data_IF_022499542046
#
_entry.id   IF_022499542046
#
_cell.length_a   1.000
_cell.length_b   1.000
_cell.length_c   1.000
_cell.angle_alpha   90.00
_cell.angle_beta   90.00
_cell.angle_gamma   90.00
#
_symmetry.space_group_name_H-M   'P 1'
#
loop_
_entity.id
_entity.type
_entity.pdbx_description
1 polymer ?
#
# COMPACT_ATOMS: atom_id res chain seq x y z
N UNK A 1 9.38 13.47 -19.24
CA UNK A 1 7.98 14.23 -19.14
C UNK A 1 8.34 15.79 -18.64
N UNK A 2 9.07 16.28 -17.65
CA UNK A 2 9.73 17.54 -17.61
C UNK A 2 9.91 18.82 -18.95
N UNK A 3 10.94 18.26 -19.77
CA UNK A 3 11.32 19.05 -20.82
C UNK A 3 9.94 19.54 -21.79
N UNK A 4 8.77 18.71 -21.61
CA UNK A 4 7.72 19.02 -22.47
C UNK A 4 6.20 19.21 -21.42
N UNK A 5 6.42 19.27 -20.32
CA UNK A 5 5.55 20.02 -19.30
C UNK A 5 4.20 18.57 -19.26
N UNK A 6 4.73 17.12 -19.47
CA UNK A 6 4.01 16.17 -19.18
C UNK A 6 2.98 15.90 -18.49
N UNK A 7 1.98 14.62 -18.18
CA UNK A 7 1.66 13.76 -16.67
C UNK A 7 2.32 12.74 -17.19
N UNK A 8 2.91 12.26 -15.90
CA UNK A 8 3.78 10.97 -16.03
C UNK A 8 2.88 10.45 -15.12
N UNK A 9 2.46 8.76 -15.36
CA UNK A 9 2.41 7.91 -14.20
C UNK A 9 3.31 7.10 -14.40
N UNK A 10 3.69 7.05 -13.09
CA UNK A 10 5.03 5.75 -12.48
C UNK A 10 4.50 4.56 -11.52
N UNK A 11 4.17 3.67 -12.08
CA UNK A 11 3.54 2.38 -11.62
C UNK A 11 4.61 1.16 -11.00
N UNK A 12 6.14 2.03 -11.35
CA UNK A 12 7.51 1.51 -11.21
C UNK A 12 7.84 1.24 -10.00
N UNK A 13 8.04 -0.27 -9.21
CA UNK A 13 8.72 -0.69 -7.93
C UNK A 13 9.36 -0.90 -7.90
N UNK A 14 10.35 -0.78 -6.66
CA UNK A 14 11.82 -0.80 -6.19
C UNK A 14 12.77 -0.02 -7.11
N UNK A 15 12.66 1.00 -6.97
CA UNK A 15 12.97 2.48 -7.56
C UNK A 15 14.07 2.74 -6.46
N UNK A 16 14.99 3.17 -6.72
CA UNK A 16 16.71 3.70 -5.53
C UNK A 16 16.31 5.02 -5.72
N UNK A 17 17.13 5.42 -4.23
CA UNK A 17 16.84 6.89 -3.93
C UNK A 17 17.47 7.55 -4.91
N UNK A 18 18.27 7.49 -6.06
CA UNK A 18 18.57 8.52 -6.75
C UNK A 18 17.18 8.65 -8.05
N UNK A 19 16.74 7.44 -8.62
CA UNK A 19 15.11 7.49 -9.31
C UNK A 19 14.36 8.22 -8.24
N UNK A 20 14.03 8.38 -7.27
CA UNK A 20 13.28 9.22 -6.26
C UNK A 20 13.64 10.63 -6.74
N UNK A 21 14.95 10.81 -6.20
CA UNK A 21 15.37 12.20 -6.23
C UNK A 21 15.38 12.86 -8.01
N UNK A 22 15.53 12.21 -8.94
CA UNK A 22 14.61 12.71 -10.38
C UNK A 22 13.48 12.38 -10.35
N UNK A 23 12.73 11.98 -9.42
CA UNK A 23 11.30 12.47 -9.90
C UNK A 23 10.98 13.70 -9.69
N UNK A 24 11.27 14.12 -8.19
CA UNK A 24 11.12 15.44 -7.54
C UNK A 24 11.78 16.68 -8.30
N UNK A 25 13.32 16.20 -9.15
CA UNK A 25 13.68 17.26 -9.86
C UNK A 25 12.80 17.63 -11.26
N UNK A 26 12.34 15.88 -11.84
CA UNK A 26 11.50 16.15 -12.55
C UNK A 26 9.99 17.14 -12.71
N UNK A 27 9.37 16.15 -11.15
CA UNK A 27 8.31 17.90 -11.22
C UNK A 27 8.53 18.85 -10.44
N UNK A 28 9.55 19.84 -10.08
CA UNK A 28 10.23 20.88 -9.85
C UNK A 28 10.75 21.62 -11.50
N UNK A 29 10.71 21.01 -12.65
CA UNK A 29 10.86 21.35 -13.37
C UNK A 29 9.40 20.89 -14.76
N UNK A 30 8.59 20.92 -13.87
CA UNK A 30 7.46 21.24 -14.63
C UNK A 30 6.42 19.91 -14.94
N UNK A 31 7.42 18.84 -14.58
CA UNK A 31 6.48 17.51 -14.69
C UNK A 31 5.07 17.65 -13.75
N UNK A 32 3.95 17.03 -13.86
CA UNK A 32 3.23 16.37 -12.86
C UNK A 32 3.54 14.53 -13.22
N UNK A 33 3.86 14.19 -11.56
CA UNK A 33 3.86 13.11 -11.82
C UNK A 33 3.27 12.44 -10.69
N UNK A 34 2.60 11.48 -11.09
CA UNK A 34 1.82 10.74 -10.66
C UNK A 34 2.52 9.54 -10.03
N UNK A 35 2.93 9.26 -8.87
CA UNK A 35 3.21 7.77 -8.70
C UNK A 35 2.98 7.21 -7.55
N UNK A 36 3.00 5.88 -7.51
CA UNK A 36 2.53 4.55 -6.59
C UNK A 36 2.81 3.67 -7.09
N UNK A 37 3.14 2.80 -6.09
CA UNK A 37 3.77 0.96 -5.59
C UNK A 37 2.42 0.43 -6.34
N UNK A 38 1.61 0.90 -6.25
CA UNK A 38 0.07 -0.21 -6.32
C UNK A 38 -0.80 1.14 -7.14
N UNK A 39 -1.23 0.63 -8.37
CA UNK A 39 -2.31 1.26 -8.78
C UNK A 39 -4.05 1.15 -8.87
N UNK A 40 -4.04 0.56 -8.32
CA UNK A 40 -5.26 -0.28 -7.69
C UNK A 40 -5.92 1.36 -7.07
N UNK A 41 -7.27 1.51 -7.40
CA UNK A 41 -8.07 2.50 -6.42
C UNK A 41 -8.75 1.78 -5.62
N UNK A 42 -9.19 0.94 -5.41
CA UNK A 42 -9.36 0.15 -4.17
C UNK A 42 -8.22 -0.31 -2.91
N UNK A 43 -7.18 -0.46 -2.93
CA UNK A 43 -6.16 -0.71 -2.59
C UNK A 43 -5.24 0.72 -1.71
N UNK A 44 -5.51 1.53 -2.35
CA UNK A 44 -5.07 3.09 -1.86
C UNK A 44 -6.04 3.90 -0.77
N UNK A 45 -7.41 3.60 -1.26
CA UNK A 45 -8.34 3.33 -0.32
C UNK A 45 -8.05 2.68 0.73
N UNK A 46 -7.61 1.33 0.38
CA UNK A 46 -8.02 0.52 1.61
C UNK A 46 -7.03 0.87 2.65
N UNK A 47 -5.74 1.30 2.16
CA UNK A 47 -4.61 1.54 2.74
C UNK A 47 -4.49 2.89 3.47
N UNK A 48 -5.46 4.01 3.16
CA UNK A 48 -5.96 5.36 3.89
C UNK A 48 -6.88 4.50 5.19
N UNK A 49 -7.88 3.51 4.71
CA UNK A 49 -8.71 3.26 5.95
C UNK A 49 -8.15 2.23 6.81
N UNK A 50 -6.73 1.46 6.59
CA UNK A 50 -5.94 0.99 7.32
C UNK A 50 -5.28 1.75 8.35
N UNK A 51 -4.97 2.99 7.94
CA UNK A 51 -3.91 3.93 8.57
C UNK A 51 -5.13 4.70 9.36
N UNK A 52 -6.03 5.16 9.44
CA UNK A 52 -7.06 5.65 10.36
C UNK A 52 -7.52 4.85 11.03
N UNK A 53 -7.88 3.64 10.97
CA UNK A 53 -8.35 2.26 11.79
C UNK A 53 -7.14 2.15 12.90
N UNK A 54 -5.75 2.23 12.45
CA UNK A 54 -4.64 1.90 12.70
C UNK A 54 -4.69 3.36 14.24
N UNK A 55 -4.76 4.23 13.65
CA UNK A 55 -4.60 5.54 14.55
C UNK A 55 -5.78 5.38 15.88
N UNK A 56 -7.13 5.20 15.22
CA UNK A 56 -8.06 5.07 16.31
C UNK A 56 -7.87 4.05 17.45
N UNK A 57 -7.82 2.88 16.61
CA UNK A 57 -7.72 1.70 17.84
C UNK A 57 -6.51 1.74 18.71
N UNK A 58 -5.46 2.07 18.35
CA UNK A 58 -4.04 2.21 19.30
C UNK A 58 -3.79 0.64 19.72
N UNK A 59 -3.06 0.57 20.63
CA UNK A 59 -2.21 -0.55 20.84
C UNK A 59 -3.11 -1.69 21.28
N UNK A 60 -4.18 -1.48 21.90
CA UNK A 60 -5.35 -2.83 22.70
C UNK A 60 -6.15 -3.61 21.37
N UNK A 61 -5.61 -3.10 19.71
CA UNK A 61 -5.86 -3.82 18.93
C UNK A 61 -5.02 -4.55 18.03
N UNK A 62 -4.75 -5.59 18.19
CA UNK A 62 -3.46 -6.45 17.90
C UNK A 62 -3.93 -6.43 15.68
N UNK A 63 -2.76 -6.34 15.25
CA UNK A 63 -3.04 -5.98 13.32
C UNK A 63 -1.93 -6.96 12.85
N UNK A 64 -2.98 -7.84 12.26
CA UNK A 64 -2.45 -9.06 11.61
C UNK A 64 -3.10 -8.63 9.76
N UNK A 65 -1.94 -9.05 9.09
CA UNK A 65 -2.28 -8.89 7.60
C UNK A 65 -2.12 -10.23 6.74
N UNK A 66 -3.45 -10.76 6.25
CA UNK A 66 -3.64 -12.00 5.45
C UNK A 66 -3.41 -11.44 4.10
N UNK A 67 -2.65 -12.03 2.94
CA UNK A 67 -2.74 -12.34 1.73
C UNK A 67 -2.27 -13.54 0.93
N UNK A 68 -3.12 -13.51 -0.08
CA UNK A 68 -3.03 -14.64 -0.94
C UNK A 68 -2.83 -14.23 -2.70
N UNK A 69 -2.11 -14.86 -3.17
CA UNK A 69 -1.62 -14.82 -4.74
C UNK A 69 -1.61 -16.27 -5.32
N UNK A 70 -1.49 -16.56 -6.52
CA UNK A 70 -1.49 -17.41 -7.30
C UNK A 70 -0.16 -17.64 -7.28
N UNK A 71 0.02 -19.45 -7.58
CA UNK A 71 1.08 -20.10 -7.19
C UNK A 71 2.32 -19.93 -7.87
N UNK A 72 2.40 -18.75 -8.88
CA UNK A 72 3.85 -18.26 -9.39
C UNK A 72 3.62 -17.04 -9.11
N UNK A 73 3.86 -16.88 -7.89
CA UNK A 73 4.01 -15.32 -7.63
C UNK A 73 4.80 -15.62 -6.25
N UNK A 74 6.63 -14.74 -6.66
CA UNK A 74 7.61 -14.92 -6.17
C UNK A 74 8.18 -14.63 -4.81
N UNK A 75 7.72 -12.73 -4.93
CA UNK A 75 7.81 -12.45 -3.24
C UNK A 75 6.83 -12.78 -2.69
N UNK A 76 7.35 -12.64 -1.41
CA UNK A 76 6.40 -12.75 -0.08
C UNK A 76 7.06 -11.89 1.48
N UNK A 77 5.94 -11.33 1.99
CA UNK A 77 4.93 -10.85 1.61
C UNK A 77 5.22 -9.65 0.09
N UNK A 78 4.12 -9.67 -0.32
CA UNK A 78 3.63 -8.81 -1.59
C UNK A 78 3.91 -7.24 -1.32
N UNK A 79 4.38 -6.97 -2.31
CA UNK A 79 4.40 -5.21 -1.84
C UNK A 79 3.01 -4.55 -1.47
N UNK A 80 1.66 -5.15 -1.98
CA UNK A 80 0.77 -4.65 -1.45
C UNK A 80 0.47 -4.90 -0.24
N UNK A 81 1.19 -6.14 0.79
CA UNK A 81 1.04 -6.44 1.96
C UNK A 81 1.97 -5.56 2.77
N UNK A 82 2.94 -5.84 2.20
CA UNK A 82 4.08 -4.08 2.51
C UNK A 82 3.17 -2.69 2.79
N UNK A 83 2.79 -2.50 1.64
CA UNK A 83 2.20 -1.32 1.59
C UNK A 83 1.14 -1.08 2.44
N UNK A 84 0.49 -1.98 2.50
CA UNK A 84 -0.75 -1.69 4.04
C UNK A 84 -0.18 -2.09 5.30
N UNK A 85 1.39 -2.99 5.97
CA UNK A 85 1.83 -2.76 6.74
C UNK A 85 2.33 -1.45 7.11
N UNK A 86 2.97 -0.88 6.04
CA UNK A 86 3.06 0.27 6.20
C UNK A 86 2.12 1.94 6.74
N UNK A 87 0.93 1.65 6.20
CA UNK A 87 -0.23 2.10 6.07
C UNK A 87 -0.73 2.16 7.79
N UNK A 88 -0.19 1.00 8.10
CA UNK A 88 -0.65 0.30 9.71
C UNK A 88 -0.02 0.87 10.89
N UNK A 89 1.58 0.75 10.29
CA UNK A 89 3.01 1.29 11.16
C UNK A 89 2.78 3.05 11.30
N UNK A 90 2.41 3.61 10.13
CA UNK A 90 2.25 5.05 10.30
C UNK A 90 1.36 5.77 10.95
N UNK A 91 0.29 4.98 11.19
CA UNK A 91 -0.80 5.17 11.98
C UNK A 91 -0.72 4.64 13.65
N UNK A 92 0.09 4.10 13.98
CA UNK A 92 0.92 3.48 14.80
C UNK A 92 1.89 4.38 15.71
N UNK A 93 2.29 5.36 14.49
CA UNK A 93 3.90 5.95 14.44
C UNK A 93 4.73 5.13 14.79
N UNK A 94 5.00 3.73 14.29
CA UNK A 94 6.11 3.07 14.44
C UNK A 94 6.98 2.91 13.08
N UNK A 95 7.87 2.24 13.39
CA UNK A 95 8.77 1.28 12.11
C UNK A 95 8.54 0.46 11.78
N UNK A 96 7.60 0.23 10.46
CA UNK A 96 7.34 -1.23 10.15
C UNK A 96 8.52 -2.54 9.88
N UNK A 97 10.11 -2.15 9.82
CA UNK A 97 11.17 -3.19 9.83
C UNK A 97 10.71 -3.72 11.69
N UNK A 98 11.44 -2.52 12.58
CA UNK A 98 11.39 -3.18 13.38
C UNK A 98 10.13 -4.17 14.24
N UNK A 99 8.84 -4.05 13.98
CA UNK A 99 7.68 -4.34 14.32
C UNK A 99 7.46 -5.48 13.75
N UNK A 100 7.62 -5.72 12.22
CA UNK A 100 6.59 -6.79 11.50
C UNK A 100 7.38 -8.24 11.81
N UNK A 101 6.33 -8.91 12.10
CA UNK A 101 6.85 -10.55 12.10
C UNK A 101 5.95 -11.70 10.96
N UNK A 102 7.30 -11.87 10.09
CA UNK A 102 6.59 -12.04 8.93
C UNK A 102 6.69 -14.10 8.84
N UNK A 103 6.61 -14.32 9.81
CA UNK A 103 6.70 -15.84 10.21
C UNK A 103 6.16 -15.99 11.61
N UNK A 104 5.09 -17.32 11.71
CA UNK A 104 5.03 -17.46 13.45
C UNK A 104 5.60 -18.93 13.44
N UNK A 105 6.20 -19.68 12.48
CA UNK A 105 6.82 -21.04 12.72
C UNK A 105 8.03 -21.06 13.65
N UNK A 106 8.06 -21.94 14.76
CA UNK A 106 8.77 -22.23 16.15
C UNK A 106 8.54 -21.15 16.71
N UNK A 107 7.74 -20.28 17.11
CA UNK A 107 7.50 -19.36 18.28
C UNK A 107 6.10 -19.74 19.02
N UNK A 108 6.30 -19.95 19.76
CA UNK A 108 6.13 -20.96 20.87
C UNK A 108 5.30 -19.53 22.28
N UNK A 109 6.38 -18.03 22.30
CA UNK A 109 5.62 -17.46 23.61
C UNK A 109 4.77 -16.54 22.83
N UNK A 110 4.04 -15.83 23.69
CA UNK A 110 2.95 -15.23 23.57
C UNK A 110 3.02 -13.68 22.38
N UNK A 111 2.24 -13.13 22.14
CA UNK A 111 2.02 -12.07 20.61
C UNK A 111 2.65 -11.05 21.56
N UNK A 112 4.46 -10.67 21.35
CA UNK A 112 4.29 -9.09 21.38
C UNK A 112 3.57 -8.05 21.08
N UNK A 113 3.43 -7.58 22.06
CA UNK A 113 1.80 -6.08 21.97
C UNK A 113 2.73 -5.34 21.23
N UNK A 114 2.20 -4.52 20.16
CA UNK A 114 2.29 -3.46 19.16
C UNK A 114 3.03 -4.65 18.26
N UNK A 115 3.94 -5.61 17.71
CA UNK A 115 3.72 -6.11 16.47
C UNK A 115 2.83 -5.95 15.24
N UNK A 116 3.31 -6.32 14.22
CA UNK A 116 2.53 -6.10 12.80
C UNK A 116 2.59 -7.42 11.99
N UNK A 117 1.40 -8.55 12.54
CA UNK A 117 1.79 -9.47 11.72
C UNK A 117 1.65 -9.86 9.93
N UNK A 118 1.93 -11.09 10.07
CA UNK A 118 2.17 -11.31 8.44
C UNK A 118 1.91 -12.95 8.05
N UNK A 119 0.48 -13.27 7.42
CA UNK A 119 0.74 -14.92 6.51
C UNK A 119 0.27 -14.23 5.44
N UNK A 120 1.05 -15.46 4.86
CA UNK A 120 1.06 -14.85 3.12
C UNK A 120 0.75 -16.37 2.56
N UNK A 121 -0.30 -17.02 1.60
CA UNK A 121 -0.81 -17.35 1.16
C UNK A 121 -0.21 -17.91 -0.19
N UNK A 122 -0.35 -18.81 -0.70
CA UNK A 122 -0.17 -19.24 -2.62
C UNK A 122 -0.84 -20.11 -2.89
N UNK A 123 -1.55 -20.22 -3.70
CA UNK A 123 -2.67 -21.08 -4.34
C UNK A 123 -3.20 -20.84 -5.90
N UNK A 124 -2.85 -21.74 -6.59
CA UNK A 124 -4.27 -21.87 -7.63
C UNK A 124 -3.56 -20.11 -9.25
N UNK A 125 -5.06 -19.72 -8.99
CA UNK A 125 -4.86 -18.77 -9.82
C UNK A 125 -5.18 -16.79 -9.72
N UNK A 126 -5.11 -17.22 -8.02
CA UNK A 126 -5.62 -15.73 -7.12
C UNK A 126 -5.04 -14.72 -7.77
N UNK A 127 -5.71 -13.42 -8.42
CA UNK A 127 -4.69 -12.21 -9.12
C UNK A 127 -4.41 -11.65 -7.29
N UNK A 128 -5.01 -11.54 -6.17
CA UNK A 128 -4.18 -10.75 -5.36
C UNK A 128 -5.53 -10.56 -4.67
N UNK A 129 -5.35 -11.11 -3.13
CA UNK A 129 -6.38 -10.73 -2.28
C UNK A 129 -5.66 -10.70 -0.93
N UNK A 130 -6.32 -9.48 0.04
CA UNK A 130 -5.94 -9.09 1.11
C UNK A 130 -6.52 -8.44 1.97
N UNK A 131 -6.24 -8.55 3.47
CA UNK A 131 -6.79 -8.50 4.38
C UNK A 131 -6.05 -7.97 5.33
N UNK A 132 -6.50 -6.72 6.41
CA UNK A 132 -5.68 -6.27 7.80
C UNK A 132 -7.07 -6.22 8.76
N UNK A 133 -6.73 -7.28 9.46
CA UNK A 133 -7.37 -7.49 11.08
C UNK A 133 -6.88 -6.94 11.91
N UNK A 134 -7.86 -5.95 12.67
CA UNK A 134 -7.21 -5.51 13.69
C UNK A 134 -8.95 -6.49 14.83
N UNK A 135 -7.82 -7.06 15.74
CA UNK A 135 -8.34 -7.34 16.95
C UNK A 135 -8.52 -7.44 17.75
N UNK A 136 -9.21 -6.92 18.86
CA UNK A 136 -9.34 -6.04 20.23
C UNK A 136 -10.02 -7.34 21.06
N UNK A 137 -10.22 -6.88 22.12
CA UNK A 137 -10.79 -7.77 23.24
C UNK A 137 -12.50 -7.84 23.11
N UNK A 138 -13.08 -9.25 22.71
CA UNK A 138 -14.20 -9.47 22.38
C UNK A 138 -15.04 -8.66 21.11
N UNK A 139 -14.41 -8.03 20.01
CA UNK A 139 -14.67 -7.54 18.70
C UNK A 139 -12.93 -7.48 17.54
N UNK A 140 -13.26 -7.59 16.62
CA UNK A 140 -12.60 -7.54 15.06
C UNK A 140 -13.31 -6.66 13.99
N UNK A 141 -12.29 -5.97 13.70
CA UNK A 141 -12.35 -5.42 12.32
C UNK A 141 -12.00 -5.99 11.29
N UNK A 142 -12.13 -6.25 9.95
CA UNK A 142 -11.24 -6.32 8.83
C UNK A 142 -11.71 -5.93 8.07
N UNK A 143 -10.74 -5.38 7.34
CA UNK A 143 -10.51 -4.87 5.96
C UNK A 143 -10.21 -4.92 4.91
N UNK A 144 -10.94 -5.57 3.87
CA UNK A 144 -10.42 -5.86 2.60
C UNK A 144 -10.37 -5.91 1.37
N UNK A 145 -9.53 -6.19 0.38
CA UNK A 145 -9.63 -6.04 -0.85
C UNK A 145 -9.23 -7.22 -1.76
N UNK A 146 -10.08 -7.68 -2.65
CA UNK A 146 -9.93 -9.10 -3.56
C UNK A 146 -10.18 -8.05 -5.27
N UNK A 147 -8.38 -8.86 -5.69
CA UNK A 147 -8.39 -8.38 -6.98
C UNK A 147 -9.35 -9.25 -8.18
N UNK A 148 -9.99 -9.38 -8.39
CA UNK A 148 -10.71 -9.71 -9.84
C UNK A 148 -9.79 -10.13 -11.25
N UNK A 149 -9.35 -9.08 -11.20
CA UNK A 149 -9.03 -8.98 -12.81
C UNK A 149 -7.97 -8.05 -12.70
N UNK A 150 -6.73 -7.95 -13.44
CA UNK A 150 -5.31 -7.22 -13.55
C UNK A 150 -5.58 -5.87 -14.21
N UNK A 151 -6.97 -5.93 -15.14
CA UNK A 151 -7.20 -4.64 -15.53
C UNK A 151 -7.25 -3.33 -14.55
N UNK A 152 -7.88 -3.71 -13.55
CA UNK A 152 -8.07 -2.62 -11.92
C UNK A 152 -6.85 -1.93 -12.10
N UNK A 153 -5.65 -2.61 -12.25
CA UNK A 153 -4.53 -1.61 -12.24
C UNK A 153 -4.16 -0.36 -13.51
N UNK A 154 -4.61 -0.56 -14.55
CA UNK A 154 -4.40 -0.01 -15.56
C UNK A 154 -5.10 0.74 -15.64
N UNK A 155 -7.13 0.65 -15.42
CA UNK A 155 -8.11 1.57 -15.18
C UNK A 155 -7.49 2.81 -13.60
N UNK A 156 -6.97 2.57 -13.00
CA UNK A 156 -6.23 3.63 -12.39
C UNK A 156 -4.98 4.04 -12.21
N UNK A 157 -4.11 3.59 -13.09
CA UNK A 157 -3.35 4.51 -14.08
C UNK A 157 -3.83 5.96 -15.06
N UNK A 158 -5.19 4.77 -16.05
CA UNK A 158 -5.89 6.35 -16.60
C UNK A 158 -6.40 6.88 -15.77
N UNK A 159 -7.41 6.56 -14.65
CA UNK A 159 -7.35 7.62 -13.86
C UNK A 159 -6.39 8.99 -13.09
N UNK A 160 -5.42 8.35 -13.28
CA UNK A 160 -4.79 9.17 -12.63
C UNK A 160 -3.95 9.84 -13.40
N UNK A 161 -3.96 9.78 -14.74
CA UNK A 161 -3.42 10.42 -16.15
C UNK A 161 -4.62 11.56 -16.63
N UNK A 162 -5.88 11.05 -16.15
CA UNK A 162 -6.77 12.19 -16.71
C UNK A 162 -6.60 13.28 -15.52
N UNK A 163 -6.80 13.07 -14.52
CA UNK A 163 -6.71 13.42 -12.96
C UNK A 163 -5.57 14.63 -12.94
N UNK A 164 -4.55 13.82 -13.36
CA UNK A 164 -3.56 14.89 -13.99
C UNK A 164 -3.23 15.85 -14.65
N UNK A 165 -3.79 15.92 -15.64
CA UNK A 165 -4.05 16.58 -16.71
C UNK A 165 -4.45 18.02 -16.19
N UNK A 166 -5.64 18.01 -15.03
CA UNK A 166 -5.57 19.21 -14.45
C UNK A 166 -4.78 19.63 -13.25
N UNK A 167 -3.87 19.15 -13.26
CA UNK A 167 -2.98 19.97 -11.91
C UNK A 167 -2.23 20.59 -12.27
N UNK A 168 -1.50 21.18 -11.41
CA UNK A 168 -0.12 21.93 -11.54
C UNK A 168 1.35 21.27 -11.36
N UNK A 169 2.24 21.52 -11.67
CA UNK A 169 3.75 20.53 -11.80
C UNK A 169 3.92 20.24 -10.49
N UNK A 170 4.23 18.63 -10.16
CA UNK A 170 4.20 18.04 -8.77
C UNK A 170 4.53 16.60 -8.86
N UNK A 171 5.04 16.69 -7.99
CA UNK A 171 4.94 14.88 -7.08
C UNK A 171 3.57 14.75 -6.24
N UNK A 172 2.85 13.55 -6.79
CA UNK A 172 1.45 13.22 -6.07
C UNK A 172 1.60 11.38 -6.12
N UNK A 173 0.42 11.44 -5.43
CA UNK A 173 0.37 10.11 -5.17
C UNK A 173 -1.10 9.35 -5.39
N UNK A 174 -1.17 8.14 -5.66
CA UNK A 174 -2.92 7.78 -5.91
C UNK A 174 -3.97 8.61 -4.47
N UNK A 175 -3.06 8.77 -3.51
CA UNK A 175 -4.38 9.32 -2.49
C UNK A 175 -4.86 10.90 -3.21
N UNK A 176 -3.57 11.62 -3.58
CA UNK A 176 -4.38 12.48 -4.39
C UNK A 176 -4.88 12.71 -5.32
N UNK A 177 -4.87 11.73 -6.18
CA UNK A 177 -6.03 11.70 -7.16
C UNK A 177 -7.01 10.87 -6.64
N UNK A 178 -7.28 10.06 -5.67
CA UNK A 178 -8.65 9.99 -4.54
C UNK A 178 -9.37 11.34 -4.02
N UNK A 179 -8.30 11.99 -3.86
CA UNK A 179 -8.88 13.05 -2.61
C UNK A 179 -8.93 13.14 -1.40
N UNK A 180 -8.05 11.95 -1.25
CA UNK A 180 -7.91 11.59 0.20
C UNK A 180 -6.94 12.16 1.27
N UNK A 181 -7.44 13.34 1.99
CA UNK A 181 -7.04 14.54 2.73
C UNK A 181 -5.77 13.93 4.14
N UNK A 182 -4.47 14.23 4.15
CA UNK A 182 -3.89 14.08 5.15
C UNK A 182 -4.80 15.02 6.33
#
# INVERSE_FOLDING_TARGET
>A
AAKRQLVHVIGTTGCTNEDERAFDVAAKNGATIIKSGNMSLGINLLGELVRQAAEALGEEFDIEIVEMHHNQKVDAPSGTALMLGEAAAKGRKINLQENAVKSREGITGARKKGTLGFATLRGGNVVGDHKVIFAGPGERIEISHSAQDRSLFANGAIKALLWGKNQKAGLYSMRDVLGLKT
#
